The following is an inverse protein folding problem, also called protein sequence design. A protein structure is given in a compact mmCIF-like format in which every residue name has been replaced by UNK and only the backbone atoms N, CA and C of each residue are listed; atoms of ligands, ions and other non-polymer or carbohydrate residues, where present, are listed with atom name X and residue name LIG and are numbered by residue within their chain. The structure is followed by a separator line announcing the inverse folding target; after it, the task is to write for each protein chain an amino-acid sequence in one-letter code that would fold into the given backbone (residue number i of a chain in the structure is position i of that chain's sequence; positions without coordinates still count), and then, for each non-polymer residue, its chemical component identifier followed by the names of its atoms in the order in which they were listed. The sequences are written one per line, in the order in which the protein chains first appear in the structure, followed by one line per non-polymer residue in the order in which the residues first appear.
data_IF_682075564522
#
_entry.id   IF_682075564522
#
_cell.length_a   1.000
_cell.length_b   1.000
_cell.length_c   1.000
_cell.angle_alpha   90.00
_cell.angle_beta   90.00
_cell.angle_gamma   90.00
#
_symmetry.space_group_name_H-M   'P 1'
#
loop_
_entity.id
_entity.type
_entity.pdbx_description
1 polymer ?
#
# COMPACT_ATOMS: atom_id res chain seq x y z
N UNK A 1 -21.80 9.65 -3.22
CA UNK A 1 -21.55 10.24 -2.23
C UNK A 1 -20.41 11.40 -1.84
N UNK A 2 -20.41 12.36 -1.96
CA UNK A 2 -18.88 13.45 -2.02
C UNK A 2 -18.48 13.03 -0.11
N UNK A 3 -17.10 12.52 0.02
CA UNK A 3 -16.35 12.29 0.90
C UNK A 3 -16.51 13.22 2.09
N UNK A 4 -16.99 13.05 3.28
CA UNK A 4 -17.00 14.05 4.42
C UNK A 4 -15.81 14.22 4.97
N UNK A 5 -14.93 14.95 5.51
CA UNK A 5 -13.87 15.43 6.27
C UNK A 5 -14.02 15.03 7.09
N UNK A 6 -12.94 14.15 7.92
CA UNK A 6 -12.74 13.62 9.18
C UNK A 6 -11.84 14.07 9.88
N UNK A 7 -12.02 14.42 10.99
CA UNK A 7 -10.78 14.73 12.05
C UNK A 7 -10.61 13.75 12.97
N UNK A 8 -10.77 12.65 13.27
CA UNK A 8 -10.74 11.91 14.19
C UNK A 8 -11.26 10.42 13.83
N UNK A 9 -10.44 9.02 13.75
CA UNK A 9 -10.92 8.13 13.86
C UNK A 9 -11.30 7.91 14.93
N UNK A 10 -11.79 6.81 15.13
CA UNK A 10 -12.67 6.12 16.48
C UNK A 10 -13.04 4.50 16.32
N UNK A 11 -12.23 3.95 16.90
CA UNK A 11 -11.83 2.45 17.12
C UNK A 11 -12.49 2.11 18.34
N UNK A 12 -13.87 1.16 18.22
CA UNK A 12 -14.59 0.29 19.55
C UNK A 12 -14.26 -1.28 18.85
N UNK A 13 -12.94 -1.62 20.28
CA UNK A 13 -13.16 -3.02 20.32
C UNK A 13 -13.65 -3.88 21.28
N UNK A 14 -14.94 -4.43 20.74
CA UNK A 14 -15.73 -5.56 21.76
C UNK A 14 -15.34 -6.76 22.55
N UNK A 15 -16.11 -7.33 23.17
CA UNK A 15 -14.96 -8.90 23.21
C UNK A 15 -15.03 -9.54 22.37
N UNK A 16 -14.18 -10.56 23.06
CA UNK A 16 -12.91 -11.30 21.88
C UNK A 16 -13.92 -12.83 21.34
N UNK A 17 -13.68 -13.74 20.67
CA UNK A 17 -14.49 -14.87 20.20
C UNK A 17 -14.57 -16.07 21.45
N UNK A 18 -15.41 -16.62 22.14
CA UNK A 18 -15.16 -17.34 23.35
C UNK A 18 -13.61 -18.44 22.85
N UNK A 19 -12.69 -18.45 23.30
CA UNK A 19 -11.38 -19.03 22.89
C UNK A 19 -10.65 -19.57 23.88
N UNK A 20 -10.84 -21.05 24.57
CA UNK A 20 -10.11 -21.45 25.77
C UNK A 20 -8.92 -21.15 26.13
N UNK A 21 -8.26 -20.58 24.83
CA UNK A 21 -6.53 -20.11 24.95
C UNK A 21 -6.49 -18.79 25.27
N UNK A 22 -7.35 -18.02 25.24
CA UNK A 22 -7.30 -16.86 25.72
C UNK A 22 -7.85 -16.51 26.90
N UNK A 23 -6.93 -17.15 27.99
CA UNK A 23 -7.67 -17.04 29.26
C UNK A 23 -8.28 -15.40 29.96
N UNK A 24 -7.59 -14.21 29.38
CA UNK A 24 -7.88 -12.93 30.06
C UNK A 24 -8.82 -11.67 28.91
N UNK A 25 -9.38 -13.17 27.64
CA UNK A 25 -10.17 -11.99 27.09
C UNK A 25 -9.76 -10.69 26.18
N UNK A 26 -8.12 -11.47 25.83
CA UNK A 26 -7.50 -10.02 24.96
C UNK A 26 -7.75 -9.84 23.99
N UNK A 27 -7.81 -8.40 23.40
CA UNK A 27 -8.23 -8.17 21.90
C UNK A 27 -6.91 -7.38 21.44
N UNK A 28 -6.28 -7.66 20.12
CA UNK A 28 -4.49 -7.14 19.72
C UNK A 28 -5.03 -6.65 18.33
N UNK A 29 -4.51 -5.26 18.24
CA UNK A 29 -4.81 -4.85 16.65
C UNK A 29 -3.46 -4.84 16.38
N UNK A 30 -3.09 -5.48 14.79
CA UNK A 30 -1.91 -5.63 14.60
C UNK A 30 -1.28 -4.12 13.91
N UNK A 31 -2.13 -3.76 13.22
CA UNK A 31 -1.92 -2.34 12.32
C UNK A 31 -3.45 -2.07 11.65
N UNK A 32 -2.93 -0.44 11.35
CA UNK A 32 -4.25 0.47 10.90
C UNK A 32 -3.33 1.18 10.13
N UNK A 33 -3.73 1.35 8.40
CA UNK A 33 -3.36 2.46 7.18
C UNK A 33 -4.83 3.17 7.58
N UNK A 34 -4.92 4.29 7.56
CA UNK A 34 -5.22 5.69 6.97
C UNK A 34 -5.18 6.66 5.97
N UNK A 35 -5.66 6.32 5.24
CA UNK A 35 -5.67 7.24 3.52
C UNK A 35 -6.90 8.02 2.94
N UNK A 36 -5.97 8.96 2.63
CA UNK A 36 -6.93 10.13 2.43
C UNK A 36 -6.02 11.27 2.31
N UNK A 37 -7.02 12.41 1.41
CA UNK A 37 -6.10 14.09 1.22
C UNK A 37 -6.83 14.86 1.91
N UNK A 38 -5.63 15.78 2.94
CA UNK A 38 -5.99 16.99 3.31
C UNK A 38 -6.61 17.55 2.47
N UNK A 39 -7.76 18.37 3.37
CA UNK A 39 -8.38 18.81 3.59
C UNK A 39 -8.12 20.47 2.97
N UNK A 40 -8.15 21.22 2.14
CA UNK A 40 -8.29 22.29 2.11
C UNK A 40 -7.24 22.67 1.05
N UNK A 41 -5.84 22.27 0.87
CA UNK A 41 -5.04 22.86 0.20
C UNK A 41 -4.93 22.94 -1.11
N UNK A 42 -5.75 23.14 -1.98
CA UNK A 42 -6.73 22.98 -3.15
C UNK A 42 -6.39 24.65 -3.89
N UNK A 43 -6.33 25.59 -3.09
CA UNK A 43 -6.56 26.78 -3.18
C UNK A 43 -5.67 28.04 -3.32
N UNK A 44 -4.71 27.83 -2.84
CA UNK A 44 -3.97 28.75 -2.44
C UNK A 44 -2.53 29.31 -3.40
N UNK A 45 -1.84 28.42 -4.03
CA UNK A 45 -1.11 28.26 -5.20
C UNK A 45 -0.74 27.94 -6.42
N UNK A 46 -1.49 29.32 -7.28
CA UNK A 46 -1.98 29.81 -8.74
C UNK A 46 -0.46 30.80 -9.59
N UNK A 47 0.54 30.17 -8.77
CA UNK A 47 1.89 31.16 -9.40
C UNK A 47 2.99 30.21 -9.21
N UNK A 48 3.67 29.34 -10.36
CA UNK A 48 5.07 29.54 -10.78
C UNK A 48 5.26 27.91 -11.45
N UNK A 49 5.43 28.30 -12.63
CA UNK A 49 5.89 26.96 -13.82
C UNK A 49 7.19 25.93 -13.08
N UNK A 50 6.74 24.51 -12.72
CA UNK A 50 7.58 23.49 -13.05
C UNK A 50 6.95 22.27 -13.73
N UNK A 51 7.32 22.32 -15.62
CA UNK A 51 7.32 21.34 -16.29
C UNK A 51 7.68 20.01 -15.43
N UNK A 52 6.82 19.23 -14.76
CA UNK A 52 7.03 17.92 -14.52
C UNK A 52 5.75 17.06 -14.77
N UNK A 53 5.24 16.18 -15.77
CA UNK A 53 4.01 15.78 -16.51
C UNK A 53 3.38 14.93 -15.18
N UNK A 54 2.86 15.76 -14.06
CA UNK A 54 1.30 15.27 -13.07
C UNK A 54 0.25 15.89 -13.70
N UNK A 55 -0.54 15.03 -14.04
CA UNK A 55 -1.94 14.93 -14.27
C UNK A 55 -2.95 16.30 -13.28
N UNK A 56 -3.85 16.75 -14.00
CA UNK A 56 -4.55 17.38 -12.98
C UNK A 56 -5.40 16.61 -12.50
N UNK A 57 -5.69 16.19 -11.38
CA UNK A 57 -6.37 15.72 -10.43
C UNK A 57 -6.27 15.26 -9.00
N UNK A 58 -5.82 15.49 -8.21
CA UNK A 58 -5.64 14.96 -7.05
C UNK A 58 -4.37 14.01 -6.49
N UNK A 59 -3.91 14.77 -5.32
CA UNK A 59 -2.79 13.65 -4.24
C UNK A 59 -3.41 12.73 -3.83
N UNK A 60 -4.60 11.65 -4.39
CA UNK A 60 -4.64 10.58 -4.12
C UNK A 60 -3.78 9.17 -5.06
N UNK A 61 -2.81 9.46 -4.48
CA UNK A 61 -1.22 8.14 -5.06
C UNK A 61 -2.68 6.82 -5.39
N UNK A 62 -2.61 6.72 -6.80
CA UNK A 62 -2.72 5.73 -7.12
C UNK A 62 -2.21 4.34 -6.17
N UNK A 63 -3.03 3.89 -4.97
CA UNK A 63 -2.34 3.00 -4.23
C UNK A 63 -2.16 1.72 -5.09
N UNK A 64 -0.26 1.97 -5.06
CA UNK A 64 -0.51 0.56 -5.97
C UNK A 64 -0.68 -0.52 -5.28
N UNK A 65 -0.66 -1.93 -5.76
CA UNK A 65 -0.62 -2.91 -5.24
C UNK A 65 0.40 -2.99 -3.89
N UNK A 66 1.35 -2.21 -3.69
CA UNK A 66 2.78 -2.14 -3.29
C UNK A 66 2.90 -1.53 -2.15
N UNK A 67 1.50 -0.64 -2.47
CA UNK A 67 1.44 0.38 -1.13
C UNK A 67 0.51 0.04 0.07
N UNK A 68 -0.33 -1.29 -0.28
CA UNK A 68 -0.96 -2.03 0.17
C UNK A 68 -0.30 -2.49 1.92
N UNK A 69 -0.87 -2.27 2.74
CA UNK A 69 -0.36 -2.49 4.31
C UNK A 69 -0.01 -4.04 4.66
N UNK A 70 -1.04 -4.55 4.17
CA UNK A 70 -0.86 -6.25 4.26
C UNK A 70 0.42 -6.46 3.38
N UNK A 71 0.49 -6.04 2.54
CA UNK A 71 1.83 -6.10 1.62
C UNK A 71 3.28 -5.82 2.27
N UNK A 72 3.48 -4.75 2.86
CA UNK A 72 4.66 -4.04 3.80
C UNK A 72 4.44 -4.93 5.14
N UNK A 73 3.59 -5.28 5.83
CA UNK A 73 3.34 -6.72 6.87
C UNK A 73 4.08 -8.19 6.63
N UNK A 74 3.50 -8.44 5.70
CA UNK A 74 3.28 -9.83 5.61
C UNK A 74 4.87 -10.32 4.38
N UNK A 75 5.33 -9.09 3.85
CA UNK A 75 6.28 -9.29 2.64
C UNK A 75 7.71 -8.94 3.46
N UNK A 76 8.87 -10.36 3.34
CA UNK A 76 10.10 -9.48 3.42
C UNK A 76 10.52 -8.32 2.83
N UNK A 77 11.48 -7.06 3.83
CA UNK A 77 11.19 -5.96 3.39
C UNK A 77 12.28 -5.70 2.16
N UNK A 78 13.76 -6.70 1.86
CA UNK A 78 13.95 -6.66 0.73
C UNK A 78 13.25 -6.78 -0.22
N UNK A 79 12.84 -8.05 -0.46
CA UNK A 79 11.89 -8.41 -1.69
C UNK A 79 10.92 -7.18 -1.81
N UNK A 80 10.16 -6.71 -0.73
CA UNK A 80 9.31 -5.46 -1.05
C UNK A 80 10.34 -4.34 -1.84
N UNK A 81 11.35 -4.36 -1.05
CA UNK A 81 11.79 -2.88 -2.33
C UNK A 81 12.06 -3.73 -3.49
N UNK A 82 12.20 -4.97 -4.07
CA UNK A 82 12.33 -4.81 -5.34
C UNK A 82 11.42 -5.29 -6.36
N UNK A 83 10.53 -5.24 -5.21
CA UNK A 83 9.12 -5.52 -6.23
C UNK A 83 8.49 -4.16 -6.48
N UNK A 84 8.79 -2.85 -6.12
CA UNK A 84 8.45 -1.52 -5.84
C UNK A 84 9.36 -1.03 -7.00
N UNK A 85 10.97 -1.41 -7.30
CA UNK A 85 11.39 -1.41 -8.30
C UNK A 85 11.25 -2.09 -9.72
N UNK A 86 10.60 -3.03 -9.53
CA UNK A 86 9.64 -3.83 -10.33
C UNK A 86 8.46 -3.72 -11.14
N UNK A 87 7.60 -2.81 -10.03
CA UNK A 87 6.76 -2.01 -10.58
C UNK A 87 7.07 -0.50 -11.35
N UNK A 88 7.81 0.03 -10.94
CA UNK A 88 8.63 1.29 -11.42
C UNK A 88 9.09 0.84 -13.18
N UNK A 89 9.75 -0.03 -13.16
CA UNK A 89 10.22 -0.82 -14.64
C UNK A 89 9.27 -0.96 -15.43
N UNK A 90 8.20 -1.21 -14.97
CA UNK A 90 6.59 -1.93 -15.67
C UNK A 90 6.14 -1.07 -15.80
N UNK A 91 5.85 0.08 -15.45
CA UNK A 91 5.17 1.33 -15.78
C UNK A 91 5.90 1.88 -16.67
N UNK A 92 6.96 2.19 -16.79
CA UNK A 92 8.05 2.89 -17.79
C UNK A 92 8.26 1.67 -18.96
N UNK A 93 7.80 0.67 -19.26
CA UNK A 93 7.67 -0.72 -20.26
C UNK A 93 6.26 -0.43 -21.02
N UNK A 94 5.63 -0.19 -19.79
CA UNK A 94 4.15 0.62 -20.60
C UNK A 94 4.20 1.53 -21.48
N UNK A 95 4.41 2.62 -20.69
CA UNK A 95 4.58 3.76 -21.65
C UNK A 95 5.45 3.89 -22.91
N UNK A 96 6.40 2.63 -23.04
CA UNK A 96 7.66 2.87 -23.94
C UNK A 96 6.91 1.82 -25.01
N UNK A 97 5.54 1.33 -24.99
CA UNK A 97 4.88 0.45 -25.27
C UNK A 97 5.70 -1.12 -25.49
N UNK A 98 6.57 -1.63 -24.78
CA UNK A 98 7.48 -2.93 -24.51
C UNK A 98 6.55 -3.51 -24.06
N UNK A 99 5.01 -4.28 -24.22
CA UNK A 99 4.08 -4.95 -23.65
C UNK A 99 4.45 -6.61 -22.99
N UNK A 100 4.83 -6.74 -24.01
CA UNK A 100 6.14 -8.22 -23.67
C UNK A 100 6.82 -8.30 -22.45
N UNK A 101 7.78 -7.14 -22.32
CA UNK A 101 8.59 -6.41 -21.02
C UNK A 101 7.92 -6.93 -19.95
N UNK A 102 6.85 -5.86 -20.16
CA UNK A 102 6.39 -5.63 -19.24
C UNK A 102 5.06 -6.89 -18.16
N UNK A 103 4.70 -7.57 -19.38
CA UNK A 103 4.09 -8.54 -18.47
C UNK A 103 5.01 -9.62 -18.22
N UNK A 104 6.66 -10.01 -18.64
CA UNK A 104 7.31 -10.50 -17.99
C UNK A 104 7.96 -9.88 -16.37
N UNK A 105 8.02 -8.75 -15.93
CA UNK A 105 8.00 -8.08 -14.86
C UNK A 105 6.76 -8.01 -13.98
N UNK A 106 5.53 -8.36 -14.78
CA UNK A 106 4.83 -8.43 -14.06
C UNK A 106 4.43 -9.79 -13.45
N UNK A 107 4.33 -10.33 -14.28
CA UNK A 107 5.11 -12.20 -13.73
C UNK A 107 5.65 -12.33 -12.65
N UNK A 108 6.98 -11.43 -12.87
CA UNK A 108 8.15 -11.86 -12.15
C UNK A 108 8.00 -11.13 -10.50
N UNK A 109 7.27 -10.48 -10.52
CA UNK A 109 6.56 -9.85 -9.39
C UNK A 109 5.62 -10.25 -8.33
N UNK A 110 4.46 -11.55 -9.31
CA UNK A 110 3.93 -12.23 -8.18
C UNK A 110 4.80 -13.12 -7.87
N UNK A 111 5.31 -14.04 -9.00
CA UNK A 111 6.55 -14.92 -7.89
C UNK A 111 7.15 -14.24 -6.76
N UNK A 112 7.66 -13.15 -6.81
CA UNK A 112 8.46 -12.39 -5.95
C UNK A 112 7.84 -12.22 -4.37
N UNK A 113 6.84 -12.38 -4.75
CA UNK A 113 5.92 -11.75 -3.71
C UNK A 113 5.33 -12.82 -3.15
N UNK A 114 4.86 -13.85 -3.47
CA UNK A 114 4.85 -15.35 -2.91
C UNK A 114 5.93 -16.30 -2.11
N UNK A 115 7.19 -15.70 -3.18
CA UNK A 115 8.51 -15.77 -2.06
C UNK A 115 8.65 -15.03 -0.81
N UNK A 116 8.23 -13.69 -1.06
CA UNK A 116 8.79 -13.04 0.09
C UNK A 116 7.38 -13.11 1.49
N UNK A 117 6.31 -13.23 1.03
CA UNK A 117 5.41 -13.54 1.89
C UNK A 117 5.79 -14.75 2.65
N UNK A 118 6.19 -16.01 2.12
CA UNK A 118 7.21 -17.01 2.98
C UNK A 118 7.99 -17.10 3.94
N UNK A 119 8.87 -15.86 3.46
CA UNK A 119 10.25 -15.52 3.74
C UNK A 119 9.85 -14.26 5.36
N UNK A 120 8.73 -13.50 5.19
CA UNK A 120 7.98 -12.96 6.03
C UNK A 120 7.24 -13.73 7.23
N UNK A 121 6.61 -14.87 7.07
CA UNK A 121 6.32 -15.33 8.11
C UNK A 121 7.03 -16.24 8.94
N UNK A 122 8.01 -16.64 8.50
CA UNK A 122 9.51 -17.42 8.70
C UNK A 122 10.27 -16.12 9.74
N UNK A 123 9.95 -15.00 9.43
CA UNK A 123 10.70 -13.77 10.73
C UNK A 123 9.68 -13.64 11.39
N UNK A 124 8.93 -13.72 11.73
CA UNK A 124 7.70 -13.41 12.39
C UNK A 124 7.11 -14.58 13.81
N UNK A 125 7.17 -16.04 12.94
CA UNK A 125 7.33 -17.14 13.95
C UNK A 125 9.11 -17.56 14.22
N UNK A 126 9.86 -16.63 14.43
CA UNK A 126 11.64 -16.40 15.50
C UNK A 126 10.90 -15.84 16.57
#
# INVERSE_FOLDING_TARGET
PPFSSTSYVKLRLYQNHNNDLNLYNQVSIVAIQLIGDEVGKGEENNNGHTDHNLLPGGHGSLSSACDDLAFEMYVDKDVARIIRLLEQRKHQAVQDERFEYARKLKSAMVELRAAGERLGKLEIGK
#
